data_IF_275109361653
#
_entry.id   IF_275109361653
#
_cell.length_a   1.000
_cell.length_b   1.000
_cell.length_c   1.000
_cell.angle_alpha   90.00
_cell.angle_beta   90.00
_cell.angle_gamma   90.00
#
_symmetry.space_group_name_H-M   'P 1'
#
loop_
_entity.id
_entity.type
_entity.pdbx_description
1 polymer ?
#
# COMPACT_ATOMS: atom_id res chain seq x y z
N UNK A 1 15.41 -20.94 29.07
CA UNK A 1 15.01 -22.29 28.11
C UNK A 1 13.50 -21.83 27.54
N UNK A 2 13.32 -21.07 26.33
CA UNK A 2 12.46 -20.70 25.81
C UNK A 2 12.36 -21.52 25.15
N UNK A 3 10.50 -21.87 24.39
CA UNK A 3 10.42 -22.86 24.02
C UNK A 3 10.19 -22.26 22.41
N UNK A 4 11.35 -22.61 21.61
CA UNK A 4 11.30 -22.34 20.31
C UNK A 4 9.89 -22.63 19.48
N UNK A 5 9.34 -21.27 19.36
CA UNK A 5 7.92 -21.80 17.96
C UNK A 5 8.59 -21.28 17.10
N UNK A 6 9.88 -20.86 16.30
CA UNK A 6 9.89 -20.71 15.10
C UNK A 6 9.72 -21.86 14.36
N UNK A 7 9.63 -23.24 13.97
CA UNK A 7 9.31 -24.32 12.88
C UNK A 7 7.60 -23.99 12.52
N UNK A 8 6.68 -23.77 13.44
CA UNK A 8 5.43 -23.52 12.88
C UNK A 8 4.93 -22.39 12.32
N UNK A 9 5.54 -21.23 13.05
CA UNK A 9 5.40 -19.77 12.64
C UNK A 9 5.70 -19.70 10.98
N UNK A 10 6.60 -20.64 11.00
CA UNK A 10 6.98 -20.27 9.45
C UNK A 10 6.46 -21.12 8.35
N UNK A 11 6.04 -21.92 8.58
CA UNK A 11 5.03 -22.60 8.09
C UNK A 11 3.51 -22.36 7.88
N UNK A 12 2.68 -21.63 9.08
CA UNK A 12 1.77 -20.78 8.69
C UNK A 12 1.68 -19.67 7.75
N UNK A 13 2.90 -19.20 8.23
CA UNK A 13 3.16 -18.23 7.15
C UNK A 13 3.68 -18.47 5.65
N UNK A 14 3.76 -19.68 5.26
CA UNK A 14 3.81 -19.78 3.92
C UNK A 14 2.50 -20.26 3.45
N UNK A 15 2.13 -20.96 4.25
CA UNK A 15 0.33 -21.67 3.95
C UNK A 15 -0.40 -20.45 3.43
N UNK A 16 -0.54 -19.47 4.53
CA UNK A 16 -1.04 -18.17 4.00
C UNK A 16 -0.69 -17.23 2.74
N UNK A 17 0.84 -17.34 2.90
CA UNK A 17 1.32 -16.85 1.27
C UNK A 17 0.52 -17.66 -0.37
N UNK A 18 0.55 -19.27 0.18
CA UNK A 18 0.27 -19.72 -1.12
C UNK A 18 -1.56 -19.72 -1.19
N UNK A 19 -1.92 -19.31 -0.31
CA UNK A 19 -3.42 -19.32 -0.26
C UNK A 19 -3.83 -17.48 -0.95
N UNK A 20 -3.05 -16.92 -0.43
CA UNK A 20 -3.37 -15.20 -1.48
C UNK A 20 -2.66 -15.48 -2.60
N UNK A 21 -1.51 -16.06 -3.06
CA UNK A 21 -1.40 -16.21 -4.42
C UNK A 21 -2.19 -16.55 -5.19
N UNK A 22 -2.51 -18.26 -4.79
CA UNK A 22 -4.11 -19.00 -5.47
C UNK A 22 -5.08 -17.70 -5.85
N UNK A 23 -5.57 -17.41 -4.56
CA UNK A 23 -6.54 -16.52 -4.68
C UNK A 23 -6.49 -15.49 -5.80
N UNK A 24 -5.54 -14.23 -5.79
CA UNK A 24 -4.93 -13.63 -6.40
C UNK A 24 -5.14 -14.03 -8.03
N UNK A 25 -4.57 -15.25 -8.30
CA UNK A 25 -4.22 -16.21 -9.83
C UNK A 25 -6.07 -16.16 -9.98
N UNK A 26 -7.00 -16.62 -9.27
CA UNK A 26 -8.61 -16.84 -9.62
C UNK A 26 -8.89 -15.32 -9.68
N UNK A 27 -8.38 -14.41 -8.98
CA UNK A 27 -9.29 -12.73 -9.37
C UNK A 27 -8.67 -12.60 -10.79
N UNK A 28 -7.60 -12.98 -10.98
CA UNK A 28 -6.83 -12.77 -12.33
C UNK A 28 -7.37 -13.52 -13.59
N UNK A 29 -8.20 -14.87 -13.53
CA UNK A 29 -8.41 -15.61 -14.06
C UNK A 29 -10.18 -15.21 -15.24
N UNK A 30 -10.48 -13.93 -13.85
CA UNK A 30 -11.67 -13.54 -14.31
C UNK A 30 -11.51 -12.10 -14.86
N UNK A 31 -13.29 -11.79 -15.41
CA UNK A 31 -12.93 -10.41 -15.90
C UNK A 31 -12.81 -9.78 -15.01
N UNK A 32 -13.08 -8.33 -15.28
CA UNK A 32 -12.55 -7.06 -14.33
C UNK A 32 -13.60 -6.76 -13.66
N UNK A 33 -15.03 -6.84 -14.28
CA UNK A 33 -16.83 -6.92 -14.24
C UNK A 33 -17.23 -7.77 -13.03
N UNK A 34 -15.94 -9.22 -13.39
CA UNK A 34 -16.56 -10.32 -12.43
C UNK A 34 -17.45 -9.54 -11.41
N UNK A 35 -18.48 -10.25 -10.50
CA UNK A 35 -18.98 -9.89 -8.92
C UNK A 35 -18.32 -11.44 -8.15
N UNK A 36 -17.00 -10.89 -7.34
CA UNK A 36 -17.23 -11.83 -6.26
C UNK A 36 -17.76 -11.65 -5.04
N UNK A 37 -18.94 -11.38 -4.67
CA UNK A 37 -19.51 -11.51 -3.93
C UNK A 37 -19.92 -12.68 -3.22
N UNK A 38 -19.65 -13.35 -3.78
CA UNK A 38 -20.20 -14.95 -3.33
C UNK A 38 -18.65 -15.98 -3.25
N UNK A 39 -18.13 -15.43 -3.52
CA UNK A 39 -16.22 -16.09 -3.54
C UNK A 39 -15.64 -15.92 -2.40
N UNK A 40 -15.09 -16.91 -1.27
CA UNK A 40 -14.46 -16.80 -0.03
C UNK A 40 -13.36 -17.66 -0.28
N UNK A 41 -12.44 -17.42 0.37
CA UNK A 41 -10.76 -18.40 0.96
C UNK A 41 -11.40 -18.49 2.20
N UNK A 42 -11.09 -19.24 2.65
CA UNK A 42 -11.61 -20.09 3.89
C UNK A 42 -10.44 -20.95 4.39
N UNK A 43 -9.14 -20.38 5.40
CA UNK A 43 -7.90 -21.07 5.71
C UNK A 43 -8.27 -21.66 7.38
N UNK A 44 -7.45 -22.67 7.32
CA UNK A 44 -7.29 -23.65 8.81
C UNK A 44 -8.85 -24.03 9.20
N UNK A 45 -9.46 -24.81 7.98
CA UNK A 45 -10.42 -25.36 8.50
C UNK A 45 -10.83 -26.49 7.96
N UNK A 46 -10.90 -27.26 7.02
CA UNK A 46 -11.19 -28.20 6.33
C UNK A 46 -9.47 -29.28 6.00
N UNK A 47 -9.11 -28.29 5.41
CA UNK A 47 -7.48 -28.73 4.93
C UNK A 47 -6.70 -27.06 5.49
N UNK A 48 -5.68 -26.81 4.75
CA UNK A 48 -4.91 -25.76 4.84
C UNK A 48 -5.38 -24.31 4.20
N UNK A 49 -6.36 -24.46 3.60
CA UNK A 49 -6.91 -23.74 2.90
C UNK A 49 -8.03 -24.21 1.98
N UNK A 50 -9.02 -23.64 1.48
CA UNK A 50 -10.49 -23.93 0.32
C UNK A 50 -11.02 -22.69 0.10
N UNK A 51 -11.14 -23.28 -1.50
CA UNK A 51 -11.83 -21.94 -2.15
C UNK A 51 -13.38 -22.29 -2.20
N UNK A 52 -14.81 -21.24 -1.72
CA UNK A 52 -16.11 -21.35 -1.77
C UNK A 52 -16.33 -20.49 -3.00
N UNK A 53 -17.47 -21.02 -3.31
CA UNK A 53 -18.16 -20.24 -4.39
C UNK A 53 -19.23 -20.60 -4.18
N UNK A 54 -20.77 -19.77 -3.97
CA UNK A 54 -21.91 -19.84 -3.68
C UNK A 54 -22.00 -20.95 -2.69
N UNK A 55 -21.39 -21.02 -1.64
CA UNK A 55 -20.88 -21.51 -0.30
C UNK A 55 -20.63 -23.03 -0.53
N UNK A 56 -20.37 -23.80 -1.82
CA UNK A 56 -20.35 -24.53 -2.50
C UNK A 56 -18.46 -24.45 -2.62
N UNK A 57 -18.02 -25.59 -1.81
CA UNK A 57 -16.41 -26.42 -1.48
C UNK A 57 -15.90 -26.54 -3.25
N UNK A 58 -15.22 -25.23 -3.59
CA UNK A 58 -14.73 -25.61 -5.07
C UNK A 58 -13.19 -26.08 -5.35
N UNK A 59 -12.50 -26.13 -4.17
CA UNK A 59 -11.12 -26.56 -4.06
C UNK A 59 -10.60 -26.37 -2.79
N UNK A 60 -10.15 -27.69 -2.57
CA UNK A 60 -9.67 -27.95 -0.92
C UNK A 60 -7.82 -28.09 -1.32
N UNK A 61 -6.88 -27.29 -0.39
CA UNK A 61 -5.65 -27.06 -0.80
C UNK A 61 -4.83 -27.50 0.39
N UNK A 62 -3.92 -28.11 0.21
CA UNK A 62 -2.96 -29.11 1.29
C UNK A 62 -1.44 -28.39 1.02
N UNK A 63 -0.88 -27.75 1.79
CA UNK A 63 0.57 -27.35 1.76
C UNK A 63 1.35 -27.59 2.49
N UNK A 64 2.15 -27.83 1.96
CA UNK A 64 3.55 -28.77 2.57
C UNK A 64 4.76 -28.49 2.66
N UNK A 65 5.83 -27.56 3.21
CA UNK A 65 7.25 -27.07 3.03
C UNK A 65 8.36 -27.65 3.49
N UNK A 66 8.06 -29.07 3.30
CA UNK A 66 9.24 -29.65 3.83
C UNK A 66 10.13 -30.13 2.51
N UNK A 67 11.45 -29.44 3.26
CA UNK A 67 12.98 -30.14 2.45
C UNK A 67 13.14 -31.43 2.11
N UNK A 68 12.26 -31.47 1.68
CA UNK A 68 12.34 -33.49 0.86
C UNK A 68 11.29 -33.65 0.33
N UNK A 69 11.68 -34.27 -1.27
CA UNK A 69 11.35 -35.24 -2.13
C UNK A 69 10.66 -36.28 -1.67
N UNK A 70 10.61 -36.80 -0.43
CA UNK A 70 10.21 -38.43 -0.17
C UNK A 70 8.65 -38.29 -0.12
N UNK A 71 8.04 -39.37 -1.09
CA UNK A 71 6.98 -39.63 -0.82
C UNK A 71 6.34 -39.66 0.86
N UNK A 72 7.47 -40.83 1.23
CA UNK A 72 6.51 -41.12 2.85
C UNK A 72 6.64 -39.85 3.85
N UNK A 73 7.40 -38.71 3.34
CA UNK A 73 6.79 -37.10 4.17
C UNK A 73 5.55 -36.82 3.90
N UNK A 74 4.44 -36.78 2.85
CA UNK A 74 3.58 -36.86 2.01
C UNK A 74 2.36 -37.26 2.03
N UNK A 75 2.79 -38.79 2.36
CA UNK A 75 1.70 -39.76 2.35
C UNK A 75 0.74 -39.49 3.21
N UNK A 76 0.83 -39.08 4.44
CA UNK A 76 -0.59 -38.88 5.28
C UNK A 76 -1.35 -37.89 4.97
N UNK A 77 -0.60 -36.78 4.28
CA UNK A 77 -1.28 -35.33 3.88
C UNK A 77 -2.24 -35.60 2.98
N UNK A 78 -1.72 -36.73 1.28
CA UNK A 78 -2.58 -36.99 0.42
C UNK A 78 -3.51 -38.08 0.92
N UNK A 79 -3.16 -38.50 2.26
CA UNK A 79 -4.11 -39.63 2.45
C UNK A 79 -5.37 -38.68 2.78
N UNK A 80 -5.30 -37.66 3.97
CA UNK A 80 -5.93 -36.67 4.27
C UNK A 80 -6.95 -35.77 3.22
N UNK A 81 -6.48 -35.53 2.83
CA UNK A 81 -6.68 -34.39 1.20
C UNK A 81 -7.75 -35.73 0.47
N UNK A 82 -7.60 -36.65 0.41
CA UNK A 82 -8.16 -37.93 -0.36
C UNK A 82 -9.73 -38.51 0.32
N UNK A 83 -9.15 -38.40 1.47
CA UNK A 83 -10.43 -38.57 2.15
C UNK A 83 -11.43 -37.42 2.48
N UNK A 84 -10.87 -36.63 2.26
CA UNK A 84 -11.81 -34.90 1.92
C UNK A 84 -12.56 -34.65 0.55
N UNK A 85 -12.10 -35.42 -0.33
CA UNK A 85 -12.44 -35.41 -1.49
C UNK A 85 -13.83 -36.06 -1.05
N UNK A 86 -13.32 -37.62 -0.65
CA UNK A 86 -14.55 -38.63 -0.62
C UNK A 86 -15.45 -37.92 -0.36
N UNK A 87 -15.91 -36.99 0.85
CA UNK A 87 -16.93 -36.16 1.62
C UNK A 87 -17.37 -35.28 0.27
N UNK A 88 -16.61 -34.86 -0.31
CA UNK A 88 -17.14 -33.55 -1.16
C UNK A 88 -17.44 -34.01 -2.21
N UNK A 89 -18.04 -34.25 -3.27
CA UNK A 89 -18.54 -34.10 -4.60
C UNK A 89 -18.24 -32.97 -5.47
N UNK A 90 -18.04 -32.83 -6.59
CA UNK A 90 -17.55 -31.73 -7.01
C UNK A 90 -16.40 -30.77 -6.82
N UNK A 91 -15.04 -31.39 -5.64
CA UNK A 91 -14.62 -30.32 -5.27
C UNK A 91 -13.06 -30.89 -5.58
N UNK A 92 -12.51 -29.90 -5.93
CA UNK A 92 -10.82 -30.84 -6.87
C UNK A 92 -9.88 -30.28 -5.57
N UNK A 93 -8.83 -31.35 -5.08
CA UNK A 93 -7.74 -31.49 -4.24
C UNK A 93 -6.46 -30.92 -4.92
N UNK A 94 -6.04 -30.44 -4.35
CA UNK A 94 -4.42 -29.70 -4.42
C UNK A 94 -3.02 -29.84 -3.83
N UNK A 95 -2.20 -30.60 -3.69
CA UNK A 95 -0.99 -30.33 -2.93
C UNK A 95 -0.24 -29.39 -3.70
N UNK A 96 0.38 -28.57 -2.59
CA UNK A 96 1.06 -27.70 -3.17
C UNK A 96 2.50 -27.93 -2.20
N UNK A 97 3.69 -27.82 -2.85
CA UNK A 97 4.86 -28.55 -2.14
C UNK A 97 6.06 -27.37 -2.65
N UNK A 98 6.95 -27.55 -1.49
CA UNK A 98 8.21 -26.82 -1.65
C UNK A 98 9.55 -27.59 -2.49
N UNK A 99 9.48 -28.35 -2.03
CA UNK A 99 10.26 -29.60 -3.17
C UNK A 99 8.96 -30.72 -4.10
N UNK A 100 9.93 -30.77 -5.56
CA UNK A 100 9.46 -31.06 -5.82
C UNK A 100 8.73 -33.38 -5.05
N UNK A 101 7.71 -33.91 -5.58
CA UNK A 101 7.47 -35.39 -4.32
C UNK A 101 8.08 -35.99 -5.74
N UNK A 102 8.83 -36.84 -5.14
CA UNK A 102 9.20 -38.09 -5.61
C UNK A 102 7.88 -39.26 -5.10
N UNK A 103 8.23 -40.58 -6.07
CA UNK A 103 7.08 -41.46 -6.15
C UNK A 103 7.83 -42.68 -5.39
N UNK A 104 6.57 -43.49 -4.83
CA UNK A 104 7.28 -44.72 -3.78
C UNK A 104 7.48 -45.75 -4.81
N UNK A 105 8.34 -46.04 -4.61
CA UNK A 105 9.35 -47.31 -5.14
C UNK A 105 9.70 -47.02 -6.31
N UNK A 106 8.90 -48.17 -6.97
CA UNK A 106 8.57 -47.93 -8.90
C UNK A 106 7.27 -47.30 -9.18
N UNK A 107 6.22 -46.60 -8.40
CA UNK A 107 5.28 -46.32 -8.99
C UNK A 107 5.43 -44.76 -9.91
N UNK A 108 4.76 -44.92 -10.87
CA UNK A 108 4.62 -44.07 -12.37
C UNK A 108 4.78 -42.52 -11.47
N UNK A 109 3.64 -42.66 -11.17
CA UNK A 109 2.89 -41.16 -10.34
C UNK A 109 2.70 -40.96 -8.87
N UNK A 110 2.16 -39.78 -8.59
CA UNK A 110 1.62 -39.88 -7.04
C UNK A 110 0.62 -40.45 -6.57
N UNK A 111 -0.49 -40.60 -7.70
CA UNK A 111 -1.76 -41.29 -7.66
C UNK A 111 -1.55 -43.02 -7.32
N UNK A 112 -0.59 -43.41 -8.35
CA UNK A 112 0.08 -44.94 -8.36
C UNK A 112 0.50 -45.25 -6.74
N UNK A 113 1.30 -44.43 -6.20
CA UNK A 113 1.76 -44.46 -4.93
C UNK A 113 0.87 -44.43 -3.80
N UNK A 114 0.01 -43.62 -4.04
CA UNK A 114 -1.49 -43.82 -2.75
C UNK A 114 -2.15 -44.64 -3.34
N UNK A 115 -2.60 -45.20 -4.62
CA UNK A 115 -2.93 -46.36 -4.80
C UNK A 115 -2.20 -47.38 -4.16
N UNK A 116 -1.23 -47.82 -3.85
CA UNK A 116 -0.12 -48.51 -3.79
C UNK A 116 -0.61 -48.81 -1.65
N UNK A 117 -0.58 -47.11 -1.34
CA UNK A 117 -0.96 -47.50 0.30
C UNK A 117 -2.21 -47.65 0.54
N UNK A 118 -2.93 -47.39 -0.28
CA UNK A 118 -4.63 -48.02 -0.34
C UNK A 118 -4.50 -49.40 0.00
N UNK A 119 -3.61 -49.99 -0.96
CA UNK A 119 -4.02 -51.49 -1.19
C UNK A 119 -3.06 -52.15 -0.29
N UNK A 120 -1.95 -52.00 0.35
CA UNK A 120 -1.65 -51.80 1.68
C UNK A 120 -2.70 -52.13 3.30
N UNK A 121 -3.14 -51.24 3.48
CA UNK A 121 -4.42 -50.93 3.94
C UNK A 121 -5.46 -51.85 4.13
N UNK A 122 -5.72 -51.87 2.73
CA UNK A 122 -7.27 -52.87 2.43
C UNK A 122 -6.29 -54.43 2.44
N UNK A 123 -5.14 -54.65 1.85
CA UNK A 123 -4.51 -56.10 2.23
C UNK A 123 -4.24 -56.36 3.53
N UNK A 124 -3.95 -55.52 4.72
CA UNK A 124 -4.08 -55.78 6.20
C UNK A 124 -5.05 -56.26 6.63
N UNK A 125 -6.34 -55.43 6.52
CA UNK A 125 -7.36 -55.81 7.22
C UNK A 125 -7.90 -57.16 6.41
N UNK A 126 -8.15 -57.54 5.31
CA UNK A 126 -8.36 -58.59 4.74
C UNK A 126 -6.97 -60.00 5.62
N UNK A 127 -6.21 -59.60 5.96
CA UNK A 127 -5.30 -61.14 6.63
C UNK A 127 -6.55 -61.32 7.49
N UNK A 128 -5.92 -62.55 8.01
CA UNK A 128 -6.70 -63.86 9.14
C UNK A 128 -5.40 -63.83 10.01
N UNK A 129 -5.47 -63.92 11.43
CA UNK A 129 -7.19 -63.73 11.65
C UNK A 129 -7.50 -62.31 12.45
N UNK A 130 -8.44 -61.34 11.95
CA UNK A 130 -8.56 -60.36 12.53
C UNK A 130 -8.91 -60.60 14.00
N UNK A 131 -7.77 -59.83 14.75
CA UNK A 131 -7.34 -59.99 16.00
C UNK A 131 -7.26 -58.30 16.31
N UNK A 132 -7.50 -57.31 15.60
CA UNK A 132 -7.66 -55.67 16.19
C UNK A 132 -6.53 -55.18 15.83
N UNK A 133 -5.53 -55.24 15.50
CA UNK A 133 -3.98 -54.84 15.34
C UNK A 133 -4.04 -54.01 14.03
N UNK A 134 -5.11 -54.41 12.87
CA UNK A 134 -4.78 -53.40 11.78
C UNK A 134 -5.09 -51.96 11.71
N UNK A 135 -4.32 -51.22 10.81
CA UNK A 135 -4.56 -49.77 11.02
C UNK A 135 -6.29 -49.58 10.45
N UNK A 136 -7.00 -49.79 9.99
CA UNK A 136 -8.42 -49.90 10.07
C UNK A 136 -9.33 -50.24 11.34
N UNK A 137 -9.10 -51.46 11.71
CA UNK A 137 -9.43 -51.75 13.08
C UNK A 137 -9.07 -50.82 14.38
N UNK A 138 -7.67 -50.50 14.31
CA UNK A 138 -7.67 -49.08 14.98
C UNK A 138 -8.37 -47.82 14.61
N UNK A 139 -8.30 -47.56 14.05
CA UNK A 139 -9.39 -46.49 13.69
C UNK A 139 -10.83 -46.50 14.35
N UNK A 140 -11.12 -47.94 14.41
CA UNK A 140 -12.34 -47.68 14.75
C UNK A 140 -12.08 -47.80 16.60
N UNK A 141 -11.41 -48.42 16.79
CA UNK A 141 -11.00 -48.80 18.55
C UNK A 141 -11.33 -47.59 19.64
N UNK A 142 -11.50 -47.73 21.00
CA UNK A 142 -11.57 -46.86 21.63
C UNK A 142 -10.01 -46.83 22.39
N UNK A 143 -9.04 -47.11 21.80
CA UNK A 143 -7.55 -47.25 22.04
C UNK A 143 -6.90 -45.47 21.93
N UNK A 144 -6.14 -45.21 22.75
CA UNK A 144 -5.75 -43.70 22.74
C UNK A 144 -3.73 -43.73 22.27
N UNK A 145 -3.12 -43.37 21.47
CA UNK A 145 -1.80 -43.36 20.99
C UNK A 145 -1.74 -43.92 19.53
N UNK A 146 -3.12 -43.97 18.94
CA UNK A 146 -3.18 -44.86 17.56
C UNK A 146 -1.92 -44.34 16.73
N UNK A 147 -1.22 -45.38 15.67
CA UNK A 147 -0.78 -44.66 14.93
C UNK A 147 -1.47 -43.37 13.81
N UNK A 148 -0.80 -42.60 13.25
CA UNK A 148 -0.69 -41.37 12.37
C UNK A 148 -2.18 -41.84 11.60
N UNK A 149 -1.56 -42.50 10.75
CA UNK A 149 -2.33 -43.49 9.62
C UNK A 149 -4.14 -43.40 9.70
N UNK A 150 -3.99 -44.52 11.38
CA UNK A 150 -5.50 -44.84 11.64
C UNK A 150 -5.78 -43.72 12.62
N UNK A 151 -5.62 -42.92 13.00
CA UNK A 151 -5.82 -41.60 13.75
C UNK A 151 -6.36 -40.60 12.91
N UNK A 152 -6.05 -40.40 11.55
CA UNK A 152 -6.50 -39.73 9.96
C UNK A 152 -7.88 -40.49 9.79
N UNK A 153 -8.00 -41.91 9.44
CA UNK A 153 -9.27 -42.60 9.52
C UNK A 153 -10.43 -42.33 10.32
N UNK A 154 -9.92 -42.52 11.79
CA UNK A 154 -10.77 -42.13 12.48
C UNK A 154 -11.38 -40.55 12.83
N UNK A 155 -10.78 -39.73 12.47
CA UNK A 155 -10.94 -38.41 12.50
C UNK A 155 -12.08 -38.42 11.07
N UNK A 156 -11.40 -38.74 10.04
CA UNK A 156 -12.60 -38.55 8.63
C UNK A 156 -14.03 -39.62 8.72
N UNK A 157 -13.99 -40.43 9.45
CA UNK A 157 -15.25 -41.71 9.23
C UNK A 157 -15.38 -41.81 10.88
N UNK A 158 -15.88 -40.85 11.70
CA UNK A 158 -15.76 -40.98 12.66
C UNK A 158 -17.51 -41.32 13.31
N UNK A 159 -17.50 -42.56 13.78
CA UNK A 159 -19.10 -43.40 13.79
C UNK A 159 -18.96 -44.35 12.85
N UNK A 160 -18.04 -44.64 12.11
CA UNK A 160 -18.64 -45.98 10.91
C UNK A 160 -17.68 -46.81 11.41
N UNK A 161 -17.96 -48.10 10.88
CA UNK A 161 -17.27 -49.73 11.73
C UNK A 161 -16.26 -49.78 10.47
N UNK A 162 -15.24 -50.87 10.95
CA UNK A 162 -14.38 -51.25 10.25
C UNK A 162 -14.67 -51.86 8.63
N UNK A 163 -15.94 -52.48 8.34
CA UNK A 163 -15.88 -53.20 7.04
C UNK A 163 -16.43 -51.55 6.51
N UNK A 164 -16.99 -50.52 6.90
CA UNK A 164 -17.47 -49.34 6.13
C UNK A 164 -16.58 -48.56 6.02
N UNK A 165 -15.16 -48.47 6.63
CA UNK A 165 -13.94 -47.71 6.42
C UNK A 165 -12.79 -48.46 5.49
N UNK A 166 -12.99 -49.67 5.52
CA UNK A 166 -12.85 -50.80 4.42
C UNK A 166 -13.43 -50.64 2.91
N UNK A 167 -14.83 -50.56 2.98
CA UNK A 167 -15.55 -50.31 1.78
C UNK A 167 -15.51 -49.26 0.99
N UNK A 168 -15.15 -48.27 1.83
CA UNK A 168 -14.78 -46.32 1.39
C UNK A 168 -13.68 -46.98 0.79
N UNK A 169 -12.70 -47.37 1.45
CA UNK A 169 -11.17 -46.94 1.13
C UNK A 169 -10.87 -48.08 -0.72
N UNK A 170 -11.94 -48.98 -0.52
CA UNK A 170 -11.40 -50.06 -0.82
C UNK A 170 -12.24 -49.21 -2.78
N UNK A 171 -13.43 -47.91 -2.47
CA UNK A 171 -14.46 -47.90 -3.48
C UNK A 171 -12.77 -46.69 -4.43
N UNK A 172 -12.21 -46.28 -3.16
CA UNK A 172 -11.33 -45.27 -3.54
C UNK A 172 -9.99 -45.69 -4.33
N UNK A 173 -9.56 -46.77 -3.76
CA UNK A 173 -8.52 -47.86 -4.79
C UNK A 173 -8.97 -48.40 -6.17
N UNK A 174 -9.88 -48.76 -6.14
CA UNK A 174 -10.81 -49.08 -7.52
C UNK A 174 -11.09 -48.49 -8.41
N UNK A 175 -11.47 -46.84 -7.64
CA UNK A 175 -11.84 -45.90 -9.10
C UNK A 175 -12.97 -45.61 -9.71
N UNK A 176 -14.02 -46.38 -8.10
CA UNK A 176 -15.40 -46.57 -8.70
C UNK A 176 -16.11 -45.18 -7.86
N UNK A 177 -15.10 -44.34 -7.08
CA UNK A 177 -15.24 -43.41 -6.46
C UNK A 177 -13.99 -42.64 -7.08
N UNK A 178 -14.14 -40.81 -7.60
CA UNK A 178 -13.75 -40.18 -8.32
C UNK A 178 -12.95 -39.50 -7.46
N UNK A 179 -12.23 -39.56 -6.08
CA UNK A 179 -11.40 -38.76 -5.62
C UNK A 179 -10.24 -38.64 -5.59
N UNK A 180 -9.69 -39.90 -6.51
CA UNK A 180 -8.41 -40.05 -6.87
C UNK A 180 -8.11 -39.39 -8.09
N UNK A 181 -8.85 -39.40 -8.34
CA UNK A 181 -8.88 -38.32 -10.51
C UNK A 181 -9.13 -36.81 -9.99
N UNK A 182 -9.79 -36.32 -8.70
CA UNK A 182 -9.59 -34.97 -8.58
C UNK A 182 -8.83 -34.11 -8.08
N UNK A 183 -7.82 -35.72 -7.59
CA UNK A 183 -6.21 -35.05 -6.54
C UNK A 183 -5.59 -34.55 -7.25
N UNK A 184 -4.75 -33.46 -7.42
CA UNK A 184 -3.81 -33.14 -8.41
C UNK A 184 -2.53 -32.65 -7.62
N UNK A 185 -1.25 -32.47 -8.19
CA UNK A 185 -0.31 -31.34 -7.81
C UNK A 185 -0.80 -30.46 -8.17
N UNK A 186 -0.39 -28.97 -7.57
CA UNK A 186 -0.66 -27.58 -7.99
C UNK A 186 0.67 -27.74 -8.98
N UNK A 187 0.04 -26.69 -10.47
CA UNK A 187 1.17 -26.18 -11.06
C UNK A 187 1.21 -24.48 -11.14
N UNK A 188 2.02 -24.53 -10.80
CA UNK A 188 2.38 -22.65 -10.67
C UNK A 188 2.61 -22.25 -12.05
N UNK A 189 2.74 -20.98 -12.08
CA UNK A 189 2.59 -19.90 -13.35
C UNK A 189 3.77 -20.00 -14.30
N UNK A 190 4.76 -20.91 -13.19
CA UNK A 190 6.23 -21.24 -14.46
C UNK A 190 6.09 -22.84 -14.71
N UNK A 191 5.24 -23.37 -14.90
CA UNK A 191 4.69 -24.70 -15.23
C UNK A 191 5.37 -25.88 -14.37
N UNK A 192 5.73 -25.26 -13.10
CA UNK A 192 6.55 -26.73 -12.19
C UNK A 192 5.21 -26.65 -11.36
N UNK A 193 5.30 -28.27 -11.05
CA UNK A 193 4.38 -28.88 -9.74
C UNK A 193 4.83 -28.58 -8.41
N UNK A 194 5.54 -27.69 -7.94
CA UNK A 194 6.24 -27.16 -7.08
C UNK A 194 6.41 -25.17 -6.78
N UNK A 195 6.95 -24.96 -5.42
CA UNK A 195 7.36 -23.59 -5.35
C UNK A 195 8.50 -23.72 -4.57
N UNK A 196 9.26 -23.16 -5.09
CA UNK A 196 10.71 -22.63 -3.94
C UNK A 196 10.30 -21.35 -3.00
N UNK A 197 10.74 -21.45 -1.74
CA UNK A 197 10.34 -20.94 -0.39
C UNK A 197 10.58 -19.49 -0.81
N UNK A 198 11.30 -19.36 -1.40
CA UNK A 198 12.30 -17.78 -2.23
C UNK A 198 11.46 -17.58 -2.76
N UNK A 199 10.66 -17.54 -3.76
CA UNK A 199 9.82 -17.48 -5.16
C UNK A 199 8.63 -17.25 -4.54
N UNK A 200 7.84 -17.46 -3.77
CA UNK A 200 6.41 -17.16 -3.53
C UNK A 200 5.53 -15.74 -3.41
N UNK A 201 6.86 -15.21 -2.69
CA UNK A 201 6.68 -13.56 -2.44
C UNK A 201 6.75 -13.03 -4.11
N UNK A 202 7.85 -13.33 -4.73
CA UNK A 202 7.36 -12.55 -5.92
C UNK A 202 6.66 -12.64 -7.02
N UNK A 203 5.93 -14.38 -6.66
CA UNK A 203 5.41 -14.24 -7.54
C UNK A 203 3.58 -13.84 -7.16
N UNK A 204 3.45 -13.97 -5.94
CA UNK A 204 2.52 -12.72 -5.37
C UNK A 204 2.50 -11.44 -5.83
N UNK A 205 3.77 -10.60 -5.94
CA UNK A 205 3.87 -9.33 -6.65
C UNK A 205 3.68 -9.30 -7.95
N UNK A 206 3.67 -10.41 -8.55
CA UNK A 206 3.97 -10.57 -10.14
C UNK A 206 2.08 -10.60 -10.22
N UNK A 207 1.07 -11.52 -9.12
CA UNK A 207 -0.30 -11.28 -9.49
C UNK A 207 -0.95 -10.24 -8.86
N UNK A 208 -0.15 -9.52 -7.72
CA UNK A 208 -0.65 -7.82 -7.63
C UNK A 208 -0.55 -7.19 -8.82
N UNK A 209 0.63 -6.91 -9.54
CA UNK A 209 1.36 -6.23 -10.37
C UNK A 209 -0.48 -6.58 -11.30
N UNK A 210 -0.19 -7.56 -12.17
CA UNK A 210 -0.92 -8.10 -13.33
C UNK A 210 -2.94 -7.60 -12.69
N UNK A 211 -3.03 -8.17 -11.74
CA UNK A 211 -4.38 -7.60 -10.72
C UNK A 211 -4.39 -5.74 -11.24
N UNK A 212 -3.61 -5.10 -10.24
CA UNK A 212 -3.37 -3.15 -10.78
C UNK A 212 -3.63 -3.20 -12.16
N UNK A 213 -2.72 -3.84 -12.99
CA UNK A 213 -2.60 -3.43 -14.44
C UNK A 213 -3.75 -3.37 -14.99
N UNK A 214 -4.48 -4.82 -15.05
CA UNK A 214 -6.11 -5.09 -15.66
C UNK A 214 -6.93 -4.72 -15.05
N UNK A 215 -6.60 -3.68 -13.94
CA UNK A 215 -8.08 -2.98 -13.28
C UNK A 215 -7.52 -0.96 -13.67
N UNK A 216 -6.82 -0.65 -14.05
CA UNK A 216 -6.21 0.53 -14.58
C UNK A 216 -5.39 1.05 -13.29
N UNK A 217 -4.91 0.38 -12.46
CA UNK A 217 -4.86 1.38 -11.40
C UNK A 217 -2.86 1.43 -12.14
N UNK A 218 -2.23 2.49 -10.98
CA UNK A 218 -0.80 2.10 -10.79
C UNK A 218 -0.37 1.73 -9.90
N UNK A 219 0.41 0.49 -10.66
CA UNK A 219 1.05 -0.53 -10.56
C UNK A 219 2.96 -0.25 -10.49
N UNK A 220 2.57 0.72 -9.13
CA UNK A 220 4.47 1.41 -9.31
C UNK A 220 5.05 -0.15 -8.14
N UNK A 221 6.61 0.03 -8.08
CA UNK A 221 7.06 -0.86 -7.28
C UNK A 221 6.71 -0.53 -5.68
N UNK A 222 6.63 0.16 -5.19
CA UNK A 222 6.07 0.86 -3.92
C UNK A 222 4.70 0.68 -3.66
N UNK A 223 3.26 0.82 -4.76
CA UNK A 223 1.91 0.25 -4.21
C UNK A 223 1.80 -1.18 -4.21
N UNK A 224 2.85 -2.07 -5.16
CA UNK A 224 3.14 -3.57 -5.29
C UNK A 224 3.60 -4.00 -3.99
N UNK A 225 4.95 -3.44 -3.51
CA UNK A 225 5.12 -3.87 -2.09
C UNK A 225 4.65 -3.69 -1.00
N UNK A 226 4.00 -2.66 -0.87
CA UNK A 226 2.98 -1.89 -0.04
C UNK A 226 1.64 -2.68 0.42
N UNK A 227 1.20 -3.61 -0.93
CA UNK A 227 -0.37 -3.59 -0.78
C UNK A 227 0.01 -5.10 -0.45
N UNK A 228 1.35 -6.11 -1.15
CA UNK A 228 2.32 -6.97 -0.46
C UNK A 228 1.99 -7.27 1.21
N UNK A 229 2.36 -6.39 1.67
CA UNK A 229 2.87 -6.16 2.90
C UNK A 229 1.47 -6.80 3.84
N UNK A 230 0.37 -5.31 3.15
CA UNK A 230 -0.66 -5.50 3.90
C UNK A 230 -1.16 -6.85 3.56
N UNK A 231 -1.19 -7.16 2.59
CA UNK A 231 -1.73 -8.58 2.71
C UNK A 231 -0.88 -9.69 3.21
N UNK A 232 0.02 -9.21 3.82
CA UNK A 232 1.08 -10.22 4.91
C UNK A 232 0.23 -10.16 6.06
N UNK A 233 -0.23 -8.91 6.79
CA UNK A 233 -1.18 -8.94 8.00
C UNK A 233 -2.24 -8.95 8.18
N UNK A 234 -3.09 -8.84 6.98
CA UNK A 234 -4.48 -9.38 6.87
C UNK A 234 -4.17 -10.86 6.97
N UNK A 235 -3.51 -11.32 6.25
CA UNK A 235 -3.54 -12.90 6.19
C UNK A 235 -2.94 -13.80 7.82
N UNK A 236 -1.89 -12.70 8.23
CA UNK A 236 -1.78 -13.08 9.80
C UNK A 236 -2.48 -12.61 11.03
N UNK A 237 -3.54 -11.38 10.70
CA UNK A 237 -4.74 -11.53 11.44
C UNK A 237 -5.91 -12.38 11.54
N UNK A 238 -6.03 -12.82 10.04
CA UNK A 238 -7.05 -13.38 10.08
C UNK A 238 -6.40 -15.27 10.37
N UNK A 239 -5.19 -15.90 10.64
CA UNK A 239 -4.91 -16.66 10.66
C UNK A 239 -4.52 -17.13 12.47
N UNK A 240 -4.66 -15.76 13.00
CA UNK A 240 -4.70 -15.98 14.50
C UNK A 240 -5.66 -15.26 15.06
N UNK A 241 -6.80 -14.77 14.66
CA UNK A 241 -8.14 -15.28 14.98
C UNK A 241 -8.66 -16.85 14.71
N UNK A 242 -8.54 -17.52 13.73
CA UNK A 242 -8.75 -18.28 13.41
C UNK A 242 -8.34 -19.50 14.54
N UNK A 243 -7.32 -19.27 15.00
CA UNK A 243 -6.44 -19.98 15.91
C UNK A 243 -7.17 -19.80 17.43
N UNK A 244 -7.44 -18.50 17.49
CA UNK A 244 -7.86 -18.35 19.10
C UNK A 244 -9.79 -18.93 18.93
N UNK A 245 -10.58 -18.61 17.73
CA UNK A 245 -11.57 -19.42 17.68
C UNK A 245 -11.99 -20.81 17.26
N UNK A 246 -10.70 -21.68 17.23
CA UNK A 246 -10.87 -22.94 16.66
C UNK A 246 -11.88 -23.94 17.60
N UNK A 247 -12.34 -23.42 18.53
CA UNK A 247 -14.03 -24.27 18.98
C UNK A 247 -14.89 -23.86 18.67
N UNK A 248 -15.23 -22.65 18.29
CA UNK A 248 -16.37 -21.67 17.84
C UNK A 248 -17.03 -22.41 16.21
N UNK A 249 -18.02 -22.68 16.29
CA UNK A 249 -18.90 -23.37 15.14
C UNK A 249 -18.93 -22.15 14.15
N UNK A 250 -18.44 -20.80 14.08
CA UNK A 250 -18.76 -20.03 13.23
C UNK A 250 -17.71 -20.07 12.19
N UNK A 251 -17.34 -20.48 11.10
CA UNK A 251 -16.34 -20.32 10.26
C UNK A 251 -15.71 -19.13 9.81
N UNK A 252 -15.05 -18.42 9.91
CA UNK A 252 -14.14 -17.32 9.25
C UNK A 252 -14.25 -17.71 7.38
N UNK A 253 -14.36 -16.37 6.94
CA UNK A 253 -14.15 -16.59 5.52
C UNK A 253 -13.67 -14.94 5.22
N UNK A 254 -12.58 -15.12 4.43
CA UNK A 254 -12.08 -13.99 3.62
C UNK A 254 -13.06 -14.09 2.05
N UNK A 255 -13.59 -12.32 2.15
CA UNK A 255 -14.26 -12.59 0.80
C UNK A 255 -13.23 -12.68 -0.41
N UNK A 256 -13.43 -12.71 -1.62
CA UNK A 256 -12.94 -12.04 -2.17
C UNK A 256 -13.06 -10.67 -2.81
N UNK A 257 -13.97 -10.52 -2.71
CA UNK A 257 -14.55 -8.55 -2.71
C UNK A 257 -13.63 -7.94 -1.83
N UNK A 258 -13.59 -8.28 -0.36
CA UNK A 258 -12.45 -7.97 0.30
C UNK A 258 -10.75 -7.90 -0.01
N UNK A 259 -10.74 -8.56 -0.47
CA UNK A 259 -9.24 -8.94 -0.99
C UNK A 259 -8.85 -8.20 -2.56
N UNK A 260 -9.72 -8.12 -3.30
CA UNK A 260 -10.51 -7.03 -4.20
C UNK A 260 -10.17 -5.25 -4.02
N UNK A 261 -11.44 -5.21 -3.05
CA UNK A 261 -11.30 -3.81 -2.51
C UNK A 261 -9.85 -3.31 -2.01
N UNK A 262 -8.96 -4.68 -1.18
CA UNK A 262 -7.78 -4.09 -0.05
C UNK A 262 -6.76 -3.81 -1.77
N UNK A 263 -6.69 -4.60 -2.45
CA UNK A 263 -6.12 -4.57 -3.67
C UNK A 263 -5.80 -3.59 -4.65
N UNK A 264 -6.92 -2.82 -4.40
CA UNK A 264 -6.90 -1.83 -5.56
C UNK A 264 -7.08 -0.54 -4.54
N UNK A 265 -6.99 -0.83 -3.45
CA UNK A 265 -6.44 0.97 -2.52
C UNK A 265 -5.24 1.50 -2.86
N UNK A 266 -5.42 2.77 -3.13
CA UNK A 266 -4.09 3.37 -2.73
C UNK A 266 -3.44 3.37 -2.01
N UNK A 267 -2.13 2.83 -1.72
CA UNK A 267 -1.14 2.76 -0.47
C UNK A 267 -0.01 3.74 -0.48
N UNK A 268 -0.08 4.64 -2.04
CA UNK A 268 1.38 5.66 -1.87
C UNK A 268 0.69 6.77 -1.94
N UNK A 269 -0.95 6.93 -1.55
CA UNK A 269 -1.12 8.52 -1.24
C UNK A 269 -1.16 8.83 -0.40
N UNK A 270 0.13 9.41 0.66
CA UNK A 270 -0.06 10.27 1.65
C UNK A 270 -0.92 11.10 1.70
N UNK A 271 -1.83 11.62 2.37
CA UNK A 271 -2.74 12.24 2.94
C UNK A 271 -2.23 13.57 2.81
N UNK A 272 -2.85 14.76 2.07
CA UNK A 272 -2.37 16.12 2.02
C UNK A 272 -2.40 16.82 3.41
N UNK A 273 -3.25 16.07 4.66
CA UNK A 273 -3.23 16.70 5.53
C UNK A 273 -1.72 16.23 6.60
N UNK A 274 -1.39 15.05 5.88
CA UNK A 274 -0.46 14.61 6.93
C UNK A 274 0.72 15.47 6.47
N UNK A 275 0.65 15.52 4.84
CA UNK A 275 2.19 16.36 4.35
C UNK A 275 1.82 17.80 4.89
N UNK A 276 1.36 18.76 4.64
CA UNK A 276 0.57 20.05 5.52
C UNK A 276 1.31 19.65 7.12
N UNK A 277 1.05 18.69 8.05
CA UNK A 277 1.49 18.60 9.01
C UNK A 277 2.99 18.71 9.34
N UNK A 278 3.85 17.13 8.62
CA UNK A 278 4.63 17.66 7.98
C UNK A 278 6.19 18.88 7.66
N UNK A 279 4.94 19.91 6.73
CA UNK A 279 5.35 21.12 6.73
C UNK A 279 5.46 22.06 7.48
N UNK A 280 4.12 21.91 8.77
CA UNK A 280 4.23 22.96 9.32
C UNK A 280 5.05 22.83 10.76
N UNK A 281 5.76 21.46 10.65
CA UNK A 281 6.57 21.33 11.98
C UNK A 281 7.86 21.35 11.39
N UNK A 282 8.52 21.46 10.23
CA UNK A 282 9.69 21.60 9.09
C UNK A 282 9.63 23.53 9.16
N UNK A 283 8.62 23.99 8.90
CA UNK A 283 8.88 25.34 8.52
C UNK A 283 9.25 26.27 10.07
N UNK A 284 8.23 25.27 11.15
CA UNK A 284 8.55 26.24 12.55
C UNK A 284 10.23 25.79 13.00
N UNK A 285 10.62 24.47 12.72
CA UNK A 285 11.75 24.50 12.83
C UNK A 285 13.10 25.12 12.18
N UNK A 286 12.64 25.91 11.06
CA UNK A 286 13.57 26.56 10.03
C UNK A 286 13.20 28.01 11.08
N UNK A 287 12.17 28.22 11.44
CA UNK A 287 12.55 29.46 12.12
C UNK A 287 13.54 29.31 13.44
N UNK A 288 13.05 28.28 14.19
CA UNK A 288 13.90 28.45 15.21
C UNK A 288 15.38 27.98 15.40
N UNK A 289 15.64 27.38 14.12
CA UNK A 289 16.97 27.05 13.44
C UNK A 289 17.77 28.81 13.47
N UNK A 290 16.74 29.66 12.88
CA UNK A 290 17.42 31.10 12.83
C UNK A 290 17.44 31.82 13.48
N UNK A 291 16.42 31.79 14.97
CA UNK A 291 16.55 32.91 16.30
C UNK A 291 17.50 31.91 16.93
N UNK A 292 17.94 30.71 16.71
CA UNK A 292 19.42 30.10 17.61
C UNK A 292 20.59 30.39 17.10
N UNK A 293 20.50 30.93 15.48
CA UNK A 293 22.12 31.06 14.89
C UNK A 293 22.52 32.75 15.41
N UNK A 294 23.51 32.83 16.49
CA UNK A 294 24.39 34.34 16.67
C UNK A 294 24.64 34.87 15.93
N UNK A 295 24.88 34.65 14.54
CA UNK A 295 25.64 35.64 13.88
C UNK A 295 24.16 35.87 12.44
N UNK A 296 23.13 35.56 12.64
CA UNK A 296 22.26 35.86 11.87
C UNK A 296 21.05 36.17 12.43
N UNK A 297 20.81 36.42 13.73
CA UNK A 297 19.69 37.10 14.31
C UNK A 297 20.17 37.40 16.55
N UNK A 298 19.48 38.58 16.10
CA UNK A 298 19.97 39.16 18.02
C UNK A 298 18.45 39.38 18.24
N UNK A 299 19.19 39.15 19.53
CA UNK A 299 17.79 39.47 20.56
C UNK A 299 17.63 40.78 21.08
N UNK A 300 15.69 41.49 20.53
CA UNK A 300 15.71 42.53 20.78
C UNK A 300 15.93 42.93 21.97
N UNK A 301 16.05 44.15 22.30
CA UNK A 301 16.33 44.73 23.57
C UNK A 301 15.14 45.22 24.55
N UNK A 302 15.23 45.13 26.08
CA UNK A 302 14.24 44.89 26.60
C UNK A 302 12.64 45.83 26.09
N UNK A 303 11.76 45.18 26.34
CA UNK A 303 10.59 45.70 25.95
C UNK A 303 10.54 46.00 24.54
N UNK A 304 11.30 45.57 23.18
CA UNK A 304 11.09 45.85 21.90
C UNK A 304 10.28 44.43 21.20
N UNK A 305 9.55 45.13 20.45
CA UNK A 305 8.30 43.81 19.95
C UNK A 305 9.63 43.48 18.66
N UNK A 306 9.76 42.22 18.79
CA UNK A 306 10.19 41.15 17.67
C UNK A 306 9.07 40.78 16.45
N UNK A 307 9.90 41.25 15.60
CA UNK A 307 9.14 41.47 14.18
C UNK A 307 8.84 39.86 13.70
N UNK A 308 9.84 39.11 13.67
CA UNK A 308 9.70 37.67 13.38
C UNK A 308 9.09 37.19 14.75
N UNK A 309 9.27 36.92 16.03
CA UNK A 309 8.12 36.55 16.89
C UNK A 309 6.85 36.73 16.14
N UNK A 310 6.60 38.33 16.05
CA UNK A 310 5.15 38.46 15.75
C UNK A 310 5.11 37.85 14.42
N UNK A 311 5.30 37.84 13.36
CA UNK A 311 5.10 37.00 12.43
C UNK A 311 4.82 35.09 12.43
N UNK A 312 6.10 35.00 13.03
CA UNK A 312 6.14 33.41 13.24
C UNK A 312 4.58 33.00 14.54
N UNK A 313 4.28 34.06 15.32
CA UNK A 313 2.63 33.50 15.85
C UNK A 313 2.18 33.64 15.14
N UNK A 314 1.68 34.45 14.09
CA UNK A 314 0.82 34.80 13.49
C UNK A 314 0.81 33.24 12.50
N UNK A 315 2.24 32.90 11.46
CA UNK A 315 2.14 32.19 10.74
C UNK A 315 1.95 30.59 11.41
N UNK A 316 2.38 30.22 12.69
CA UNK A 316 1.85 28.93 13.19
C UNK A 316 1.03 29.00 14.01
N UNK A 317 -0.31 29.79 13.86
CA UNK A 317 -0.92 29.47 14.75
C UNK A 317 -2.24 29.49 13.61
N UNK A 318 -1.86 29.29 12.12
CA UNK A 318 -2.89 29.32 10.93
C UNK A 318 -2.90 27.57 10.98
N UNK A 319 -3.88 26.87 10.09
CA UNK A 319 -4.09 25.25 10.20
C UNK A 319 -3.17 24.94 9.06
N UNK A 320 -2.93 23.74 9.40
CA UNK A 320 -1.60 22.93 8.53
C UNK A 320 -2.23 23.33 7.31
N UNK A 321 -3.22 23.23 6.51
CA UNK A 321 -3.20 23.78 4.80
C UNK A 321 -3.30 25.08 4.40
N UNK A 322 -3.62 25.81 5.75
CA UNK A 322 -3.07 27.39 5.24
C UNK A 322 -2.10 27.59 5.24
N UNK A 323 -1.28 27.32 6.21
CA UNK A 323 0.19 27.48 6.37
C UNK A 323 1.09 27.25 4.65
N UNK A 324 0.29 25.62 4.07
CA UNK A 324 1.07 25.05 3.04
C UNK A 324 0.51 26.25 2.22
N UNK A 325 -0.74 27.07 2.11
CA UNK A 325 -1.37 28.15 1.08
C UNK A 325 -0.83 29.08 1.13
N UNK A 326 -0.32 29.87 2.07
CA UNK A 326 0.58 30.51 2.39
C UNK A 326 2.19 30.72 1.95
N UNK A 327 2.88 29.52 2.09
CA UNK A 327 3.72 29.15 1.48
C UNK A 327 3.77 29.27 -0.13
N UNK A 328 2.89 28.70 -0.80
CA UNK A 328 2.73 28.72 -2.05
C UNK A 328 2.79 30.33 -2.73
N UNK A 329 1.98 31.06 -1.70
CA UNK A 329 1.86 32.72 -2.03
C UNK A 329 3.56 33.40 -2.07
N UNK A 330 4.54 32.68 -1.26
CA UNK A 330 5.85 32.93 -0.82
C UNK A 330 6.76 32.90 -1.95
N UNK A 331 6.17 31.98 -2.87
CA UNK A 331 7.06 30.23 -3.50
C UNK A 331 7.07 31.01 -4.89
N UNK A 332 6.67 32.17 -5.49
CA UNK A 332 6.12 32.30 -6.97
C UNK A 332 7.04 32.04 -8.29
N UNK A 333 7.72 31.75 -8.02
CA UNK A 333 9.14 31.57 -8.53
C UNK A 333 9.25 29.89 -8.99
N UNK A 334 8.33 29.30 -7.94
CA UNK A 334 8.09 27.79 -7.97
C UNK A 334 6.67 27.42 -8.39
N UNK A 335 6.35 26.76 -9.05
CA UNK A 335 5.02 25.64 -9.58
C UNK A 335 4.75 24.76 -8.21
N UNK A 336 3.71 25.12 -7.55
CA UNK A 336 3.33 24.02 -6.68
C UNK A 336 1.82 23.86 -6.36
N UNK A 337 1.71 22.34 -7.73
CA UNK A 337 0.27 22.26 -8.10
C UNK A 337 -0.45 21.71 -7.24
N UNK A 338 -1.80 21.78 -7.17
CA UNK A 338 -2.57 21.43 -6.13
C UNK A 338 -2.84 20.20 -5.83
N UNK A 339 -2.56 19.30 -6.64
CA UNK A 339 -3.03 17.67 -6.89
C UNK A 339 -1.81 17.13 -6.61
N UNK A 340 -0.82 17.43 -6.52
CA UNK A 340 0.32 16.35 -6.12
C UNK A 340 1.33 16.70 -4.97
N UNK A 341 0.60 16.24 -4.16
CA UNK A 341 1.66 16.54 -2.75
C UNK A 341 2.44 15.75 -2.36
N UNK A 342 3.16 14.81 -3.19
CA UNK A 342 4.80 14.37 -2.68
C UNK A 342 5.23 14.98 -3.50
N UNK A 343 5.02 15.65 -4.97
CA UNK A 343 6.15 16.39 -5.73
C UNK A 343 6.46 17.97 -5.39
N UNK A 344 5.07 18.57 -4.49
CA UNK A 344 5.63 19.59 -4.10
C UNK A 344 5.74 19.59 -2.60
N UNK A 345 6.31 18.29 -1.91
CA UNK A 345 7.42 18.03 -0.91
C UNK A 345 8.41 18.05 -1.33
N UNK A 346 8.89 17.83 -2.16
CA UNK A 346 10.09 18.07 -2.55
C UNK A 346 10.51 18.98 -3.68
N UNK A 347 9.75 19.68 -3.53
CA UNK A 347 9.98 21.62 -4.22
C UNK A 347 9.96 22.72 -3.21
N UNK A 348 9.56 21.93 -1.71
CA UNK A 348 10.33 22.91 -0.57
C UNK A 348 11.16 23.16 -0.82
N UNK A 349 11.89 24.48 -0.85
CA UNK A 349 12.79 25.42 -0.73
C UNK A 349 13.61 25.76 0.79
N UNK A 350 13.99 24.89 1.14
CA UNK A 350 14.66 24.80 2.45
C UNK A 350 15.42 26.19 2.66
N UNK A 351 16.26 26.13 1.67
CA UNK A 351 17.56 27.60 1.88
C UNK A 351 16.52 28.64 1.33
N UNK A 352 15.41 29.10 0.77
CA UNK A 352 14.54 29.92 0.45
C UNK A 352 13.80 30.06 1.64
N UNK A 353 13.45 29.19 2.36
CA UNK A 353 12.67 29.86 3.79
C UNK A 353 13.89 30.21 4.32
N UNK A 354 14.70 29.54 5.10
CA UNK A 354 15.85 29.78 6.33
C UNK A 354 16.74 31.15 5.53
N UNK A 355 17.38 31.18 4.71
CA UNK A 355 18.16 32.28 4.48
C UNK A 355 17.23 33.41 3.57
N UNK A 356 15.84 33.44 3.19
CA UNK A 356 15.61 34.67 3.09
C UNK A 356 13.71 34.60 3.17
N UNK A 357 13.12 34.08 3.70
CA UNK A 357 12.07 34.86 3.81
C UNK A 357 11.87 34.48 5.55
N UNK A 358 12.50 33.83 6.21
CA UNK A 358 12.55 33.71 7.13
C UNK A 358 13.44 35.85 7.74
N UNK A 359 14.56 35.73 6.87
CA UNK A 359 15.33 36.96 6.85
C UNK A 359 14.28 38.50 6.66
N UNK A 360 13.86 38.31 6.11
CA UNK A 360 12.46 38.95 5.47
C UNK A 360 11.74 39.21 6.79
N UNK A 361 11.07 38.14 7.11
CA UNK A 361 10.00 38.03 8.57
C UNK A 361 11.12 38.91 9.43
N UNK A 362 11.93 38.97 10.11
CA UNK A 362 13.02 39.36 11.30
C UNK A 362 13.27 41.08 10.87
N UNK A 363 13.51 41.14 9.17
CA UNK A 363 13.91 42.55 9.30
C UNK A 363 12.73 43.45 9.11
N UNK A 364 11.56 43.04 8.35
CA UNK A 364 11.00 44.23 8.26
C UNK A 364 9.95 44.25 9.32
N UNK A 365 9.72 45.40 9.15
CA UNK A 365 8.49 46.13 10.62
C UNK A 365 6.70 45.13 10.21
N UNK A 366 6.93 44.47 11.66
CA UNK A 366 5.37 43.69 11.80
C UNK A 366 4.28 44.63 11.61
N UNK A 367 4.33 45.73 12.29
CA UNK A 367 3.03 46.77 12.38
C UNK A 367 2.94 47.08 10.68
N UNK A 368 3.59 46.92 9.83
CA UNK A 368 3.04 47.24 8.29
C UNK A 368 2.21 46.47 7.53
N UNK A 369 2.53 45.08 8.07
CA UNK A 369 2.12 43.59 7.82
C UNK A 369 0.30 43.99 7.60
N UNK A 370 0.07 43.11 6.44
CA UNK A 370 -1.52 43.05 5.76
C UNK A 370 -1.23 41.99 5.55
N UNK A 371 -2.76 41.14 6.11
CA UNK A 371 -2.73 39.69 6.06
C UNK A 371 -4.08 39.52 5.11
N UNK A 372 -4.85 38.70 4.47
CA UNK A 372 -5.43 38.28 3.63
C UNK A 372 -5.83 36.43 4.00
N UNK A 373 -6.77 36.41 4.49
CA UNK A 373 -7.08 35.26 4.72
C UNK A 373 -7.77 34.03 4.01
N UNK A 374 -8.32 34.98 3.33
CA UNK A 374 -9.16 34.19 1.88
C UNK A 374 -8.43 34.07 0.95
N UNK A 375 -7.28 34.89 0.79
CA UNK A 375 -6.35 34.80 -0.34
C UNK A 375 -5.16 34.31 -0.02
N UNK A 376 -5.11 33.62 1.52
CA UNK A 376 -3.42 33.39 1.71
C UNK A 376 -2.77 34.14 1.54
N UNK A 377 -2.51 35.24 1.60
CA UNK A 377 -1.97 36.24 0.94
C UNK A 377 -1.03 36.98 2.68
N UNK A 378 0.35 37.21 2.61
CA UNK A 378 1.19 38.01 3.98
C UNK A 378 1.94 38.74 3.22
N UNK A 379 1.56 40.05 3.60
CA UNK A 379 2.11 41.14 2.65
C UNK A 379 2.70 42.49 3.55
N UNK A 380 3.65 43.36 2.98
CA UNK A 380 3.66 44.43 3.81
C UNK A 380 3.32 45.83 3.33
N UNK A 381 2.64 46.41 4.29
CA UNK A 381 2.35 47.92 3.02
C UNK A 381 3.33 49.04 3.56
N UNK A 382 3.68 49.91 2.26
CA UNK A 382 4.08 51.10 2.79
C UNK A 382 2.82 52.21 3.06
N UNK A 383 3.59 53.03 3.78
CA UNK A 383 2.47 54.30 4.11
C UNK A 383 3.02 55.45 3.32
N UNK A 384 4.20 55.40 2.25
CA UNK A 384 4.39 56.66 1.46
C UNK A 384 3.83 56.27 0.18
N UNK A 385 3.25 57.82 -0.58
CA UNK A 385 3.33 57.10 -1.50
C UNK A 385 3.92 56.76 -2.77
N UNK A 386 4.22 55.98 -3.57
CA UNK A 386 2.87 55.40 -4.19
C UNK A 386 2.17 54.27 -2.92
N UNK A 387 1.22 53.82 -2.59
CA UNK A 387 1.14 52.74 -1.79
C UNK A 387 1.53 51.19 -2.90
N UNK A 388 2.25 50.74 -2.51
CA UNK A 388 2.57 49.09 -2.61
C UNK A 388 2.36 48.17 -1.64
N UNK A 389 1.92 47.24 -2.28
CA UNK A 389 2.39 45.63 -1.28
C UNK A 389 3.48 44.75 -1.63
N UNK A 390 4.51 44.75 -0.79
CA UNK A 390 5.92 43.75 -0.70
C UNK A 390 5.52 42.56 -0.24
N UNK A 391 5.17 41.75 -1.26
CA UNK A 391 5.52 40.03 -0.95
C UNK A 391 6.79 39.53 -0.20
N UNK A 392 6.88 39.24 1.16
CA UNK A 392 7.95 38.21 1.37
C UNK A 392 8.02 36.95 0.59
N UNK A 393 9.20 36.61 -0.03
CA UNK A 393 9.03 35.52 -1.04
C UNK A 393 10.97 34.46 -0.36
N UNK A 394 10.59 33.24 -0.58
CA UNK A 394 11.91 32.34 -0.98
C UNK A 394 12.47 32.26 -1.47
N UNK A 395 12.47 33.68 -2.64
CA UNK A 395 13.45 33.28 -3.90
C UNK A 395 15.01 33.87 -3.36
N UNK A 396 15.99 32.46 -3.83
CA UNK A 396 17.74 32.72 -3.65
C UNK A 396 18.00 33.14 -4.99
N UNK A 397 18.34 34.79 -5.42
CA UNK A 397 19.29 34.65 -6.90
C UNK A 397 20.22 34.46 -6.77
N UNK A 398 21.40 33.99 -6.02
CA UNK A 398 22.76 33.32 -5.91
C UNK A 398 23.28 32.57 -6.97
N UNK A 399 21.79 31.77 -7.68
CA UNK A 399 21.92 30.47 -8.42
C UNK A 399 21.75 30.98 -10.16
N UNK A 400 20.59 32.16 -9.89
CA UNK A 400 19.60 31.96 -11.23
C UNK A 400 19.74 33.75 -11.21
N UNK A 401 19.60 33.69 -13.17
CA UNK A 401 19.49 35.51 -13.05
C UNK A 401 18.00 36.09 -12.22
N UNK A 402 18.07 37.14 -12.17
CA UNK A 402 16.66 38.01 -12.07
C UNK A 402 15.76 37.55 -13.04
N UNK A 403 16.01 37.92 -14.28
CA UNK A 403 15.38 37.87 -15.66
C UNK A 403 14.82 36.21 -15.43
N UNK A 404 15.52 35.30 -15.44
CA UNK A 404 14.87 33.93 -15.30
C UNK A 404 13.90 33.72 -14.18
N UNK A 405 14.06 34.26 -12.69
CA UNK A 405 12.98 34.60 -12.20
C UNK A 405 11.88 34.93 -12.50
N UNK A 406 12.08 36.58 -12.91
CA UNK A 406 11.29 37.05 -13.29
C UNK A 406 10.19 35.64 -14.76
N UNK A 407 10.88 35.34 -15.54
CA UNK A 407 10.08 34.54 -15.94
C UNK A 407 9.63 32.92 -15.80
N UNK A 408 10.35 32.27 -14.41
CA UNK A 408 9.49 31.55 -13.77
C UNK A 408 8.44 32.50 -12.81
N UNK A 409 8.19 33.20 -12.63
CA UNK A 409 7.39 33.94 -11.92
C UNK A 409 5.74 34.31 -12.68
N UNK A 410 5.90 34.73 -14.28
CA UNK A 410 5.01 34.65 -15.48
C UNK A 410 4.45 33.50 -16.11
N UNK A 411 5.64 32.30 -15.59
CA UNK A 411 5.07 31.18 -16.15
C UNK A 411 4.12 29.94 -15.11
N UNK A 412 4.44 30.86 -14.27
CA UNK A 412 3.37 30.26 -12.99
C UNK A 412 1.80 30.71 -12.86
N UNK A 413 1.18 28.89 -13.08
CA UNK A 413 -0.21 29.53 -13.39
C UNK A 413 -1.14 29.59 -12.00
N UNK A 414 -0.24 29.63 -11.20
CA UNK A 414 -0.98 29.56 -9.12
C UNK A 414 -0.56 31.36 -9.20
N UNK A 415 -0.06 32.04 -9.58
CA UNK A 415 0.39 33.39 -9.44
C UNK A 415 -0.50 34.50 -10.22
N UNK A 416 -1.41 34.10 -11.25
CA UNK A 416 -1.82 35.25 -12.06
C UNK A 416 -2.84 35.98 -10.69
N UNK A 417 -3.37 35.41 -10.31
CA UNK A 417 -3.97 36.27 -8.94
C UNK A 417 -3.34 37.26 -8.31
N UNK A 418 -2.23 37.00 -7.84
CA UNK A 418 -0.92 37.72 -7.11
C UNK A 418 -0.70 38.97 -7.33
N UNK A 419 -0.07 38.51 -9.46
CA UNK A 419 0.32 39.73 -10.36
C UNK A 419 -0.66 40.90 -10.37
N UNK A 420 -2.08 40.83 -9.76
CA UNK A 420 -2.78 41.98 -10.16
C UNK A 420 -2.79 43.08 -8.81
N UNK A 421 -1.76 42.21 -7.52
CA UNK A 421 -2.18 43.42 -6.54
C UNK A 421 -0.82 43.49 -6.07
N UNK A 422 -0.13 42.44 -6.35
CA UNK A 422 1.38 42.45 -5.94
C UNK A 422 2.39 43.32 -6.99
N UNK A 423 2.99 44.47 -6.65
CA UNK A 423 3.48 45.62 -7.62
C UNK A 423 5.16 45.24 -6.91
N UNK A 424 5.89 44.51 -5.81
CA UNK A 424 6.60 44.36 -4.97
C UNK A 424 6.78 43.39 -4.60
N UNK A 425 7.97 42.27 -5.18
CA UNK A 425 8.43 41.03 -4.53
C UNK A 425 9.33 40.89 -4.10
N UNK A 426 10.01 40.62 -2.80
CA UNK A 426 11.38 41.16 -2.06
C UNK A 426 11.61 39.62 -2.26
N UNK A 427 12.80 39.99 -2.43
CA UNK A 427 14.10 38.68 -2.95
C UNK A 427 15.31 38.64 -2.38
N UNK A 428 16.19 37.56 -1.74
CA UNK A 428 18.00 37.68 -1.92
C UNK A 428 18.67 38.35 -2.70
N UNK A 429 18.67 39.28 -3.97
CA UNK A 429 19.30 39.91 -4.64
C UNK A 429 19.89 41.09 -4.36
N UNK A 430 20.59 41.86 -5.58
CA UNK A 430 21.54 43.17 -4.64
C UNK A 430 20.66 44.42 -5.44
N UNK A 431 20.16 44.22 -7.21
CA UNK A 431 19.61 44.99 -8.04
C UNK A 431 18.12 44.98 -7.83
N UNK A 432 17.34 46.21 -8.11
CA UNK A 432 16.34 46.15 -8.59
C UNK A 432 15.87 45.44 -9.98
N UNK A 433 15.24 44.65 -10.28
CA UNK A 433 15.12 44.08 -11.37
C UNK A 433 13.30 44.24 -11.71
N UNK A 434 12.61 45.06 -12.75
CA UNK A 434 11.40 45.42 -13.09
C UNK A 434 11.45 44.79 -14.41
N UNK A 435 10.05 43.78 -14.21
CA UNK A 435 9.31 43.19 -15.62
C UNK A 435 8.20 43.73 -15.50
N UNK A 436 7.61 42.90 -16.81
CA UNK A 436 6.11 43.23 -16.99
C UNK A 436 5.38 41.65 -17.20
N UNK A 437 4.65 41.24 -16.39
CA UNK A 437 3.67 40.59 -16.36
C UNK A 437 2.75 40.14 -17.49
N UNK A 438 3.10 40.94 -18.74
CA UNK A 438 2.99 40.91 -20.27
C UNK A 438 3.32 40.43 -21.59
N UNK A 439 4.23 40.34 -21.12
CA UNK A 439 5.30 40.27 -22.47
C UNK A 439 4.87 38.84 -22.93
N UNK A 440 4.36 39.07 -24.08
CA UNK A 440 4.03 37.61 -25.38
C UNK A 440 2.51 37.35 -25.71
N UNK A 441 1.66 38.31 -25.05
CA UNK A 441 0.50 38.12 -25.76
C UNK A 441 0.39 38.75 -27.51
N UNK A 442 0.83 38.85 -27.82
CA UNK A 442 1.09 39.92 -28.97
C UNK A 442 1.28 38.98 -30.65
N UNK A 443 1.23 37.61 -30.37
CA UNK A 443 0.81 36.59 -31.01
C UNK A 443 -0.40 36.17 -31.70
N UNK A 444 -1.78 36.47 -30.69
CA UNK A 444 -3.34 36.27 -31.04
C UNK A 444 -3.54 37.29 -32.06
N UNK A 445 -4.20 36.89 -33.34
CA UNK A 445 -5.16 37.56 -34.00
C UNK A 445 -6.79 38.10 -33.57
N UNK A 446 -7.06 39.58 -34.19
CA UNK A 446 -8.27 40.00 -33.87
C UNK A 446 -8.94 39.24 -33.04
N UNK A 447 -10.09 39.28 -32.16
CA UNK A 447 -10.81 38.74 -31.78
C UNK A 447 -12.22 39.46 -32.43
N UNK A 448 -13.05 38.87 -33.55
CA UNK A 448 -14.23 38.97 -34.08
C UNK A 448 -15.48 40.15 -32.89
N UNK A 449 -15.18 41.01 -33.62
CA UNK A 449 -16.46 41.67 -33.09
C UNK A 449 -18.02 41.41 -32.31
N UNK A 450 -18.16 40.35 -31.77
CA UNK A 450 -19.54 40.42 -31.47
C UNK A 450 -19.62 39.28 -30.05
N UNK A 451 -19.42 39.44 -28.67
CA UNK A 451 -19.91 39.52 -27.74
C UNK A 451 -20.09 40.63 -26.43
N UNK A 452 -20.06 41.46 -26.30
CA UNK A 452 -20.09 42.45 -24.60
C UNK A 452 -20.73 41.40 -24.14
N UNK A 453 -20.14 40.98 -23.02
CA UNK A 453 -20.51 40.99 -21.61
C UNK A 453 -19.14 41.27 -21.13
N UNK A 454 -18.91 42.47 -20.50
CA UNK A 454 -18.17 43.07 -19.71
C UNK A 454 -18.02 42.59 -18.28
N UNK A 455 -17.36 41.37 -18.10
CA UNK A 455 -16.82 41.10 -16.97
C UNK A 455 -15.87 42.03 -16.93
N UNK A 456 -15.75 42.73 -15.69
CA UNK A 456 -14.85 43.63 -14.96
C UNK A 456 -13.64 42.81 -15.28
N UNK A 457 -12.93 42.84 -16.43
CA UNK A 457 -11.16 42.31 -15.69
C UNK A 457 -10.67 43.09 -15.84
N UNK A 458 -9.85 43.20 -14.76
CA UNK A 458 -8.82 43.84 -13.90
C UNK A 458 -7.26 43.15 -14.55
N UNK A 459 -7.32 44.28 -15.20
CA UNK A 459 -5.64 43.26 -16.26
C UNK A 459 -4.76 43.71 -15.12
N UNK A 460 -3.53 42.27 -15.19
CA UNK A 460 -2.97 42.49 -14.24
C UNK A 460 -1.64 43.87 -14.85
N UNK A 461 -0.94 43.74 -13.26
CA UNK A 461 -0.08 45.05 -13.07
C UNK A 461 0.86 44.92 -14.01
N UNK A 462 0.92 46.51 -14.95
CA UNK A 462 1.71 46.24 -15.88
C UNK A 462 3.06 46.38 -15.56
N UNK A 463 3.84 46.87 -14.48
CA UNK A 463 5.13 46.82 -14.26
C UNK A 463 4.95 45.76 -12.86
N UNK A 464 6.02 44.41 -12.40
CA UNK A 464 6.49 44.49 -11.55
C UNK A 464 7.76 44.31 -10.96
N UNK A 465 8.27 44.58 -9.55
CA UNK A 465 9.58 44.64 -9.26
C UNK A 465 10.37 43.45 -7.99
N UNK A 466 11.51 43.24 -8.31
CA UNK A 466 11.79 42.07 -7.48
C UNK A 466 13.08 43.23 -6.83
N UNK A 467 12.57 43.38 -5.77
CA UNK A 467 13.24 44.39 -4.60
C UNK A 467 14.30 43.57 -3.43
N UNK A 468 15.40 43.78 -3.50
CA UNK A 468 16.26 43.54 -2.29
C UNK A 468 15.98 43.62 -1.16
N UNK A 469 16.03 42.76 -0.19
CA UNK A 469 15.68 42.61 1.46
C UNK A 469 15.88 43.92 2.12
N UNK A 470 17.57 44.38 1.53
CA UNK A 470 17.93 46.01 1.99
C UNK A 470 16.79 46.93 1.83
N UNK A 471 16.65 47.34 0.10
CA UNK A 471 16.08 48.09 -0.38
C UNK A 471 14.66 47.94 0.48
N UNK A 472 13.68 46.77 0.63
CA UNK A 472 12.46 46.83 0.70
C UNK A 472 12.68 47.15 2.25
N UNK A 473 13.35 47.38 3.05
CA UNK A 473 13.94 47.22 4.84
C UNK A 473 13.43 48.96 4.56
N UNK A 474 14.35 49.62 4.08
CA UNK A 474 14.37 51.23 3.87
C UNK A 474 12.62 51.68 3.21
N UNK A 475 12.33 50.92 2.50
CA UNK A 475 11.57 51.49 2.00
C UNK A 475 9.74 51.65 3.03
N UNK A 476 10.40 50.39 4.04
CA UNK A 476 9.23 49.56 5.08
C UNK A 476 9.37 50.19 6.38
N UNK A 477 10.54 51.11 6.58
CA UNK A 477 10.98 51.72 7.74
C UNK A 477 9.63 53.43 8.57
#
# INVERSE_FOLDING_TARGET
>A
MAFDASPSWSGFNYQGKVALYHTLTLINQQTVDTDFSNWSLMLEDTEDFEIIEDDISKSLHQVKAYNSASYSKYSDALLEITLELYKKNNTFGFIHTWKKIGYKGTSANLIESLKDDLRVLLSEYNSMPRDGRTLIEKAVSAENGIPKTASILRAAFQGKTADEIYLILDSIHNESNDSLTRLKTYIYDDGNDFCELSLINTKIEVEIKKALELRGKPATGKQITSTFHFFLGMMDEYITIRHKQKQQNEKIKISFFEVLQSLIQDREEISSEYLAFQFKDFFARKIDEYMSDEDDYSLPADGEICNLSSARNYLLSLSPQDLWSYYRSFSPHTYLEHASNIENAFCVDENGIRYVLVKILYSMNHGRSSCDIHKFKFTYRTSSLPKGNYLPTTIVAGMISAERIARRIIENPGVNELLYEIGNVIYNGTEVYEFSPTLDLNSQAPLEFDSVIREKHVEPLQSIKLIPIQTAKDALL
#
